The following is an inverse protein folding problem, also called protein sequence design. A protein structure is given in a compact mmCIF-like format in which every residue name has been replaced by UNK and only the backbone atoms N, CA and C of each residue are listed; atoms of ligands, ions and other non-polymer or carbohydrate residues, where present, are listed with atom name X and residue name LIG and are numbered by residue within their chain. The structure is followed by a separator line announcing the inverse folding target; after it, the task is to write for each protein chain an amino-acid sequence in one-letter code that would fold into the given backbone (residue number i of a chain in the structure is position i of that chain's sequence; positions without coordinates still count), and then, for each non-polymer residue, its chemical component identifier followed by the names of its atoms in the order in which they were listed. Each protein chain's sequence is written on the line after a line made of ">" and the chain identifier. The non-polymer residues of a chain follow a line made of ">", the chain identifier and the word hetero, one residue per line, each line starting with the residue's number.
data_IF_124426618674
#
_entry.id   IF_124426618674
#
_cell.length_a   1.000
_cell.length_b   1.000
_cell.length_c   1.000
_cell.angle_alpha   90.00
_cell.angle_beta   90.00
_cell.angle_gamma   90.00
#
_symmetry.space_group_name_H-M   'P 1'
#
loop_
_entity.id
_entity.type
_entity.pdbx_description
1 polymer ?
#
# COMPACT_ATOMS: atom_id res chain seq x y z
N UNK A 1 -4.23 -0.78 17.17
CA UNK A 1 -5.42 -0.55 17.93
C UNK A 1 -6.24 -1.73 18.00
N UNK A 2 -6.91 -2.25 19.30
CA UNK A 2 -7.72 -2.93 19.42
C UNK A 2 -9.26 -2.70 19.75
N UNK A 3 -10.39 -2.58 19.28
CA UNK A 3 -11.41 -2.34 19.47
C UNK A 3 -12.10 -3.30 19.99
N UNK A 4 -12.45 -3.36 21.34
CA UNK A 4 -13.72 -4.20 22.24
C UNK A 4 -15.10 -3.65 22.00
N UNK A 5 -15.98 -4.76 22.47
CA UNK A 5 -17.11 -4.10 22.53
C UNK A 5 -17.86 -4.21 24.21
N UNK A 6 -16.91 -4.40 24.99
CA UNK A 6 -17.23 -4.33 26.44
C UNK A 6 -15.63 -4.12 26.78
N UNK A 7 -15.90 -3.47 28.15
CA UNK A 7 -14.93 -3.46 28.83
C UNK A 7 -14.03 -4.88 29.50
N UNK A 8 -14.97 -5.81 29.72
CA UNK A 8 -14.49 -7.06 30.00
C UNK A 8 -13.45 -7.57 28.84
N UNK A 9 -13.96 -7.83 27.33
CA UNK A 9 -13.47 -7.67 26.40
C UNK A 9 -11.94 -7.42 26.40
N UNK A 10 -11.77 -6.02 26.76
CA UNK A 10 -10.42 -5.09 26.96
C UNK A 10 -9.82 -5.44 27.44
N UNK A 11 -10.12 -6.09 28.98
CA UNK A 11 -9.42 -6.12 30.19
C UNK A 11 -8.70 -7.70 29.98
N UNK A 12 -9.32 -8.60 29.06
CA UNK A 12 -9.10 -9.44 28.52
C UNK A 12 -8.42 -9.72 27.34
N UNK A 13 -8.38 -9.18 26.38
CA UNK A 13 -7.25 -8.88 25.48
C UNK A 13 -5.90 -8.68 25.76
N UNK A 14 -6.15 -7.44 26.74
CA UNK A 14 -4.88 -6.74 27.35
C UNK A 14 -3.56 -7.73 28.46
N UNK A 15 -4.97 -8.52 28.95
CA UNK A 15 -4.17 -9.98 29.69
C UNK A 15 -3.83 -10.77 28.84
N UNK A 16 -4.20 -10.95 27.53
CA UNK A 16 -3.63 -12.12 26.46
C UNK A 16 -2.45 -11.64 25.97
N UNK A 17 -2.22 -10.02 25.66
CA UNK A 17 -1.28 -9.24 25.17
C UNK A 17 -0.47 -9.26 25.76
N UNK A 18 -0.04 -9.59 27.21
CA UNK A 18 0.95 -9.45 28.61
C UNK A 18 1.12 -10.70 29.15
N UNK A 19 0.88 -11.24 28.58
CA UNK A 19 1.27 -12.67 28.58
C UNK A 19 0.39 -13.85 29.59
N UNK A 20 -0.47 -13.01 29.59
CA UNK A 20 -1.48 -13.78 30.84
C UNK A 20 -1.81 -14.04 31.85
N UNK A 21 -0.51 -12.85 32.57
CA UNK A 21 -0.28 -13.12 33.61
C UNK A 21 -1.27 -12.33 34.98
N UNK A 22 -1.14 -13.49 36.11
CA UNK A 22 -2.08 -13.26 36.87
C UNK A 22 -1.45 -12.44 38.37
N UNK A 23 -2.12 -11.44 39.01
CA UNK A 23 -1.36 -10.67 40.05
C UNK A 23 -1.16 -11.32 41.08
N UNK A 24 -0.15 -12.04 40.72
CA UNK A 24 0.48 -13.02 42.03
C UNK A 24 1.81 -12.33 42.19
N UNK A 25 2.18 -12.32 43.47
CA UNK A 25 3.93 -12.23 43.71
C UNK A 25 4.68 -12.89 43.27
N UNK A 26 4.45 -14.04 42.62
CA UNK A 26 4.94 -15.01 41.70
C UNK A 26 4.46 -15.10 40.60
N UNK A 27 5.35 -15.64 39.70
CA UNK A 27 4.73 -15.81 37.64
C UNK A 27 3.93 -16.92 38.12
N UNK A 28 2.36 -16.65 38.02
CA UNK A 28 0.77 -17.72 37.49
C UNK A 28 0.36 -17.01 36.07
N UNK A 29 -0.14 -18.60 35.79
CA UNK A 29 -0.84 -18.31 34.50
C UNK A 29 -1.61 -18.92 34.26
N UNK A 30 -3.13 -18.57 34.32
CA UNK A 30 -4.00 -19.93 34.40
C UNK A 30 -5.05 -20.07 32.64
N UNK A 31 -4.15 -19.18 31.54
CA UNK A 31 -4.46 -19.32 30.60
C UNK A 31 -3.12 -19.00 29.43
N UNK A 32 -2.81 -19.45 28.73
CA UNK A 32 -1.76 -18.92 27.21
C UNK A 32 -1.93 -18.01 27.27
N UNK A 33 -1.33 -16.71 27.12
CA UNK A 33 -0.91 -15.76 26.58
C UNK A 33 0.34 -15.41 25.50
N UNK A 34 0.71 -14.33 25.47
CA UNK A 34 1.77 -13.59 24.43
C UNK A 34 2.58 -12.43 24.57
N UNK A 35 3.03 -12.30 24.13
CA UNK A 35 3.64 -10.88 23.98
C UNK A 35 3.09 -9.84 22.76
N UNK A 36 2.14 -9.16 23.23
CA UNK A 36 1.68 -8.63 21.83
C UNK A 36 1.93 -7.13 22.23
N UNK A 37 2.42 -6.55 23.29
CA UNK A 37 3.12 -5.28 23.45
C UNK A 37 3.96 -4.62 22.81
N UNK A 38 3.92 -3.08 22.20
CA UNK A 38 4.62 -2.23 21.51
C UNK A 38 5.95 -2.59 22.46
N UNK A 39 6.96 -2.57 22.02
CA UNK A 39 8.24 -2.32 22.70
C UNK A 39 8.58 -1.12 23.14
N UNK A 40 8.98 -0.06 23.69
CA UNK A 40 9.31 1.22 24.03
C UNK A 40 10.31 1.39 23.04
N UNK A 41 11.09 0.68 22.31
CA UNK A 41 12.22 1.05 20.82
C UNK A 41 11.23 1.42 20.10
N UNK A 42 10.15 0.28 19.78
CA UNK A 42 8.88 0.67 18.66
C UNK A 42 8.04 2.05 18.60
N UNK A 43 7.70 1.98 19.99
CA UNK A 43 7.24 3.02 20.57
C UNK A 43 7.84 4.79 20.39
N UNK A 44 9.11 4.61 20.57
CA UNK A 44 10.22 5.74 20.35
C UNK A 44 10.20 6.09 19.31
N UNK A 45 10.41 4.95 18.02
CA UNK A 45 10.63 4.96 16.50
C UNK A 45 9.60 5.58 16.18
N UNK A 46 8.19 5.38 16.74
CA UNK A 46 6.73 5.45 16.22
C UNK A 46 6.89 7.42 16.16
N UNK A 47 6.77 7.92 17.49
CA UNK A 47 6.77 9.52 17.88
C UNK A 47 7.83 9.78 17.19
N UNK A 48 9.21 9.13 16.84
CA UNK A 48 9.94 10.47 16.09
C UNK A 48 9.44 10.61 14.72
N UNK A 49 8.85 9.43 14.07
CA UNK A 49 8.01 9.12 12.31
C UNK A 49 7.00 10.18 12.74
N UNK A 50 5.82 10.49 13.59
CA UNK A 50 4.69 10.67 13.91
C UNK A 50 5.12 12.72 13.51
N UNK A 51 6.39 12.99 13.77
CA UNK A 51 6.71 14.12 13.92
C UNK A 51 6.74 14.66 12.11
N UNK A 52 7.45 13.56 11.52
CA UNK A 52 7.73 14.22 10.37
C UNK A 52 6.73 13.04 9.24
N UNK A 53 5.77 13.28 9.76
CA UNK A 53 4.74 12.39 9.04
C UNK A 53 4.35 13.61 8.12
N UNK A 54 3.72 14.42 8.20
CA UNK A 54 3.14 15.70 7.09
C UNK A 54 4.03 16.15 6.33
N UNK A 55 5.42 16.44 6.36
CA UNK A 55 6.45 16.41 5.99
C UNK A 55 6.67 15.30 4.51
N UNK A 56 6.34 14.07 4.81
CA UNK A 56 6.16 13.15 3.80
C UNK A 56 5.11 12.84 3.38
N UNK A 57 3.44 13.08 4.04
CA UNK A 57 3.11 13.62 2.54
C UNK A 57 2.80 14.13 1.83
N UNK A 58 3.33 15.36 2.26
CA UNK A 58 3.45 16.46 1.13
C UNK A 58 4.46 16.23 -0.11
N UNK A 59 5.48 15.90 0.02
CA UNK A 59 6.62 14.90 -0.42
C UNK A 59 5.87 13.64 -1.13
N UNK A 60 5.12 12.66 -1.12
CA UNK A 60 4.66 11.89 -1.53
C UNK A 60 3.63 12.67 -2.98
N UNK A 61 2.59 13.89 -2.06
CA UNK A 61 2.13 14.42 -3.38
C UNK A 61 2.43 15.26 -4.02
N UNK A 62 3.16 15.99 -3.51
CA UNK A 62 4.42 16.56 -5.05
C UNK A 62 5.07 15.80 -6.31
N UNK A 63 5.30 14.10 -5.66
CA UNK A 63 5.74 12.79 -6.71
C UNK A 63 4.36 12.65 -7.57
N UNK A 64 3.47 12.04 -6.54
CA UNK A 64 2.33 12.22 -7.73
C UNK A 64 1.32 13.12 -8.68
N UNK A 65 1.98 14.70 -8.20
CA UNK A 65 1.24 15.64 -9.17
C UNK A 65 2.20 15.89 -10.16
N UNK A 66 3.92 15.89 -9.90
CA UNK A 66 4.96 15.97 -11.07
C UNK A 66 4.70 14.67 -12.17
N UNK A 67 3.82 13.11 -11.65
CA UNK A 67 3.94 12.38 -12.69
C UNK A 67 2.49 12.82 -13.28
N UNK A 68 1.28 13.19 -12.44
CA UNK A 68 0.04 13.58 -13.28
C UNK A 68 0.71 14.55 -14.27
N UNK A 69 1.11 15.46 -14.42
CA UNK A 69 1.31 16.50 -15.29
C UNK A 69 2.24 16.12 -15.92
N UNK A 70 3.15 15.27 -16.01
CA UNK A 70 4.28 15.10 -16.89
C UNK A 70 3.75 13.71 -17.59
N UNK A 71 3.06 12.82 -17.55
CA UNK A 71 2.33 11.75 -17.91
C UNK A 71 1.34 12.03 -19.09
N UNK A 72 0.35 13.11 -18.70
CA UNK A 72 -0.67 14.11 -19.23
C UNK A 72 -0.60 13.67 -20.86
N UNK A 73 -1.25 13.21 -21.40
CA UNK A 73 -2.03 12.73 -22.48
C UNK A 73 -1.94 11.86 -23.16
N UNK A 74 -1.06 10.47 -22.27
CA UNK A 74 -1.27 9.39 -22.67
C UNK A 74 -2.09 8.13 -22.20
N UNK A 75 -2.54 7.15 -23.22
CA UNK A 75 -3.32 6.24 -22.90
C UNK A 75 -3.27 5.35 -21.26
N UNK A 76 -3.14 6.25 -20.31
CA UNK A 76 -3.01 5.91 -18.92
C UNK A 76 -4.11 6.77 -17.78
N UNK A 77 -4.81 6.06 -17.04
CA UNK A 77 -5.37 7.06 -16.20
C UNK A 77 -4.78 7.03 -14.57
N UNK A 78 -4.45 8.25 -14.31
CA UNK A 78 -3.62 8.05 -12.80
C UNK A 78 -4.44 7.66 -11.89
N UNK A 79 -4.38 7.09 -10.95
CA UNK A 79 -5.11 6.86 -9.30
C UNK A 79 -5.87 8.08 -9.16
N UNK A 80 -7.44 7.56 -9.04
CA UNK A 80 -8.11 8.89 -8.86
C UNK A 80 -8.27 9.76 -7.60
N UNK A 81 -8.77 11.06 -7.21
CA UNK A 81 -9.03 11.17 -5.53
C UNK A 81 -10.56 11.20 -5.85
N UNK A 82 -11.12 10.95 -4.83
CA UNK A 82 -12.98 11.22 -3.74
C UNK A 82 -12.51 12.22 -3.63
N UNK A 83 -13.73 13.18 -3.62
CA UNK A 83 -14.00 14.24 -3.04
C UNK A 83 -13.94 14.71 -1.64
N UNK A 84 -14.60 13.86 -0.43
CA UNK A 84 -14.75 13.22 0.73
C UNK A 84 -13.16 12.80 1.24
N UNK A 85 -12.31 12.27 0.42
CA UNK A 85 -10.54 11.76 1.20
C UNK A 85 -9.37 13.16 0.64
N UNK A 86 -8.79 12.60 1.30
CA UNK A 86 -7.30 13.38 1.19
C UNK A 86 -6.24 11.78 1.49
N UNK A 87 -5.87 11.70 0.18
CA UNK A 87 -5.21 10.55 -0.39
C UNK A 87 -3.47 10.77 0.07
N UNK A 88 -2.87 9.73 0.87
CA UNK A 88 -1.72 10.34 1.21
C UNK A 88 -0.74 10.46 0.43
N UNK A 89 -1.33 9.35 -1.00
CA UNK A 89 -0.52 9.14 -2.07
C UNK A 89 0.93 7.76 -1.85
N UNK A 90 0.98 7.18 -0.72
CA UNK A 90 1.69 6.41 -0.35
C UNK A 90 2.38 5.88 -1.75
N UNK A 91 1.55 5.37 -2.78
CA UNK A 91 2.38 4.79 -3.51
C UNK A 91 1.80 5.37 -4.76
N UNK A 92 2.46 6.07 -5.92
CA UNK A 92 2.23 6.23 -7.59
C UNK A 92 1.36 5.37 -7.58
N UNK A 93 0.23 5.31 -8.43
CA UNK A 93 -0.17 4.49 -9.37
C UNK A 93 -1.15 4.66 -10.16
N UNK A 94 -0.98 4.45 -11.81
CA UNK A 94 -1.53 4.52 -12.78
C UNK A 94 -2.39 3.20 -13.59
N UNK A 95 -3.11 3.20 -14.04
CA UNK A 95 -4.47 1.80 -15.35
C UNK A 95 -3.55 2.07 -16.78
N UNK A 96 -3.33 1.70 -17.24
CA UNK A 96 -3.28 1.55 -19.02
C UNK A 96 -4.64 1.36 -19.43
N UNK A 97 -4.58 2.20 -20.28
CA UNK A 97 -5.87 2.42 -21.26
C UNK A 97 -6.06 0.68 -21.95
N UNK A 98 -6.87 -0.11 -21.76
CA UNK A 98 -7.10 -1.01 -22.19
C UNK A 98 -7.10 -1.34 -23.97
N UNK A 99 -6.80 -0.42 -24.43
CA UNK A 99 -5.99 -0.63 -25.81
C UNK A 99 -5.21 0.17 -26.06
N UNK A 100 -4.01 0.60 -25.11
CA UNK A 100 -3.23 1.05 -25.36
C UNK A 100 -1.82 0.74 -26.07
N UNK A 101 -1.82 -0.76 -26.54
CA UNK A 101 -1.05 -1.57 -26.90
C UNK A 101 -0.11 -2.42 -26.07
N UNK A 102 0.10 -1.13 -24.78
CA UNK A 102 1.04 -2.00 -23.97
C UNK A 102 0.93 -2.26 -22.79
N UNK A 103 1.27 -3.58 -22.25
CA UNK A 103 0.69 -4.36 -21.09
C UNK A 103 1.85 -3.94 -19.32
N UNK A 104 1.10 -4.08 -18.61
CA UNK A 104 2.24 -4.11 -17.44
C UNK A 104 3.17 -4.76 -17.15
N UNK A 105 3.32 -5.66 -18.05
CA UNK A 105 5.25 -6.35 -17.98
C UNK A 105 5.74 -5.31 -19.16
N UNK A 106 5.48 -5.06 -19.90
CA UNK A 106 5.96 -4.39 -20.69
C UNK A 106 6.82 -2.94 -20.47
N UNK A 107 5.49 -2.59 -19.54
CA UNK A 107 6.18 -0.94 -18.87
C UNK A 107 7.47 -1.46 -17.58
N UNK A 108 7.26 -2.40 -17.27
CA UNK A 108 7.90 -3.21 -16.34
C UNK A 108 9.63 -3.41 -16.55
N UNK A 109 9.28 -3.90 -18.06
CA UNK A 109 10.45 -4.33 -18.32
C UNK A 109 11.20 -3.45 -18.55
N UNK A 110 10.40 -2.15 -19.74
CA UNK A 110 11.05 -1.15 -20.05
C UNK A 110 12.23 -0.28 -18.38
N UNK A 111 11.19 -0.22 -17.76
CA UNK A 111 11.68 0.54 -16.65
C UNK A 111 12.94 -0.03 -15.88
N UNK A 112 13.31 -1.76 -15.92
CA UNK A 112 14.34 -2.60 -15.66
C UNK A 112 14.69 -2.01 -16.26
N UNK A 113 15.00 -1.74 -17.72
CA UNK A 113 15.89 -1.81 -18.60
C UNK A 113 16.59 -0.33 -18.65
N UNK A 114 16.26 0.16 -17.85
CA UNK A 114 16.55 1.37 -17.53
C UNK A 114 16.88 1.78 -15.81
N UNK A 115 17.60 0.61 -15.29
CA UNK A 115 17.72 0.43 -13.77
C UNK A 115 16.33 1.02 -12.88
N UNK A 116 15.24 1.14 -12.82
CA UNK A 116 14.31 1.87 -13.06
C UNK A 116 13.25 0.77 -11.78
N UNK A 117 12.80 0.81 -10.82
CA UNK A 117 12.25 -0.59 -10.18
C UNK A 117 10.28 -0.28 -10.00
N UNK A 118 9.59 -0.39 -11.27
CA UNK A 118 8.36 -0.34 -10.73
C UNK A 118 7.78 -1.86 -10.53
N UNK A 119 6.52 -1.69 -9.60
CA UNK A 119 5.97 -3.23 -9.18
C UNK A 119 4.34 -2.81 -10.19
N UNK A 120 3.99 -4.57 -10.60
CA UNK A 120 2.91 -4.84 -10.58
C UNK A 120 2.02 -4.13 -9.45
N UNK A 121 0.61 -3.88 -9.92
CA UNK A 121 -0.28 -3.86 -8.65
C UNK A 121 -0.46 -5.25 -7.85
N UNK A 122 -1.07 -5.26 -6.38
CA UNK A 122 -1.56 -6.08 -5.93
C UNK A 122 -2.51 -7.00 -6.83
N UNK A 123 -2.16 -8.60 -6.51
CA UNK A 123 -2.68 -9.72 -7.13
C UNK A 123 -3.96 -9.88 -6.47
N UNK A 124 -5.39 -10.08 -6.72
CA UNK A 124 -6.60 -10.23 -6.40
C UNK A 124 -5.90 -11.34 -4.94
N UNK A 125 -6.99 -11.64 -3.99
CA UNK A 125 -6.85 -13.23 -3.59
C UNK A 125 -7.66 -14.01 -3.86
N UNK A 126 -9.04 -13.29 -5.05
CA UNK A 126 -9.61 -14.13 -5.60
C UNK A 126 -8.87 -15.32 -7.00
N UNK A 127 -7.90 -14.66 -7.30
CA UNK A 127 -6.68 -15.19 -8.51
C UNK A 127 -5.38 -15.67 -8.03
N UNK A 128 -5.51 -15.88 -6.48
CA UNK A 128 -4.14 -16.27 -5.87
C UNK A 128 -4.47 -18.08 -5.73
N UNK A 129 -3.04 -18.94 -6.17
CA UNK A 129 -3.32 -20.21 -6.51
C UNK A 129 -3.90 -21.03 -5.48
N UNK A 130 -3.59 -20.32 -4.29
CA UNK A 130 -4.28 -21.07 -2.35
C UNK A 130 -5.68 -21.33 -2.80
N UNK A 131 -6.05 -20.36 -3.20
CA UNK A 131 -8.01 -19.40 -3.01
C UNK A 131 -8.21 -20.04 -4.20
N UNK A 132 -7.69 -20.81 -5.28
CA UNK A 132 -8.79 -21.62 -6.35
C UNK A 132 -9.98 -22.09 -6.14
N UNK A 133 -9.96 -22.84 -5.22
CA UNK A 133 -10.69 -23.07 -4.88
C UNK A 133 -12.32 -23.29 -3.92
N UNK A 134 -11.80 -21.68 -3.35
CA UNK A 134 -12.32 -20.93 -2.70
C UNK A 134 -13.79 -20.15 -3.04
N UNK A 135 -15.14 -20.11 -2.60
CA UNK A 135 -16.07 -19.18 -3.82
C UNK A 135 -15.81 -17.87 -3.45
N UNK A 136 -15.54 -17.33 -4.61
CA UNK A 136 -16.18 -15.98 -4.78
C UNK A 136 -17.10 -15.32 -5.61
N UNK A 137 -17.53 -13.87 -4.34
CA UNK A 137 -18.36 -13.19 -4.33
C UNK A 137 -18.36 -12.14 -5.46
N UNK A 138 -18.93 -11.50 -6.56
CA UNK A 138 -18.54 -10.46 -7.22
C UNK A 138 -20.29 -9.77 -7.34
N UNK A 139 -19.92 -8.57 -7.30
CA UNK A 139 -21.54 -7.73 -7.75
C UNK A 139 -21.67 -7.52 -9.24
N UNK A 140 -20.38 -7.71 -9.91
CA UNK A 140 -20.09 -7.87 -11.39
C UNK A 140 -19.42 -8.83 -12.13
N UNK A 141 -19.79 -9.31 -13.56
CA UNK A 141 -19.06 -10.87 -13.99
C UNK A 141 -17.49 -10.24 -14.22
N UNK A 142 -17.10 -9.21 -14.07
CA UNK A 142 -15.60 -8.88 -14.42
C UNK A 142 -15.61 -7.96 -13.08
N UNK A 143 -14.72 -8.57 -12.16
CA UNK A 143 -14.83 -7.83 -10.79
C UNK A 143 -13.55 -6.84 -11.12
N UNK A 144 -13.93 -5.41 -10.26
CA UNK A 144 -12.98 -4.60 -11.03
C UNK A 144 -11.83 -4.22 -9.85
N UNK A 145 -11.04 -5.40 -8.98
CA UNK A 145 -10.14 -5.80 -8.41
C UNK A 145 -9.12 -6.51 -9.17
N UNK A 146 -9.41 -7.44 -10.37
CA UNK A 146 -9.25 -8.28 -11.41
C UNK A 146 -8.75 -7.32 -12.68
N UNK A 147 -9.72 -6.50 -13.47
CA UNK A 147 -9.19 -5.29 -13.99
C UNK A 147 -8.09 -4.05 -14.02
N UNK A 148 -8.19 -3.85 -12.46
CA UNK A 148 -7.33 -2.94 -12.25
C UNK A 148 -5.76 -3.69 -11.69
N UNK A 149 -5.75 -5.03 -11.42
CA UNK A 149 -4.48 -5.86 -11.20
C UNK A 149 -3.64 -5.92 -12.56
N UNK A 150 -4.88 -5.99 -13.81
CA UNK A 150 -5.08 -6.54 -15.29
C UNK A 150 -4.14 -5.39 -16.08
N UNK A 151 -4.03 -4.36 -15.58
CA UNK A 151 -3.66 -3.07 -16.29
C UNK A 151 -2.85 -1.95 -15.48
N UNK A 152 -2.62 -2.49 -14.03
CA UNK A 152 -1.98 -1.63 -13.20
C UNK A 152 -0.39 -1.36 -12.76
N UNK A 153 -0.04 0.02 -12.61
CA UNK A 153 1.03 -0.58 -12.42
C UNK A 153 1.58 0.36 -11.33
N UNK A 154 2.55 0.32 -10.06
CA UNK A 154 2.90 1.23 -8.95
C UNK A 154 4.24 1.73 -9.77
N UNK A 155 4.33 3.20 -9.55
CA UNK A 155 5.65 3.58 -9.80
C UNK A 155 6.54 4.31 -8.93
N UNK A 156 7.80 4.03 -8.89
CA UNK A 156 8.74 4.84 -8.05
C UNK A 156 7.88 5.56 -6.88
N UNK A 157 8.36 5.81 -6.06
CA UNK A 157 7.74 7.21 -4.97
C UNK A 157 8.12 7.39 -4.03
N UNK A 158 9.19 7.12 -3.49
CA UNK A 158 10.35 7.14 -2.18
C UNK A 158 10.21 8.48 -1.62
N UNK A 159 10.40 8.92 -1.11
CA UNK A 159 10.08 10.25 -0.60
C UNK A 159 11.83 11.13 -0.77
N UNK A 160 12.83 10.10 -1.18
CA UNK A 160 14.33 10.55 -1.10
C UNK A 160 14.45 10.89 -2.83
N UNK A 161 13.19 10.99 -3.77
CA UNK A 161 13.85 11.13 -5.18
C UNK A 161 13.34 12.58 -5.07
N UNK A 162 14.05 12.70 -5.97
CA UNK A 162 14.42 14.51 -6.82
C UNK A 162 12.94 14.37 -7.61
N UNK A 163 12.60 15.79 -8.22
CA UNK A 163 12.13 16.11 -9.24
C UNK A 163 12.51 15.49 -10.57
N UNK A 164 13.76 15.62 -10.61
CA UNK A 164 14.25 14.95 -11.85
C UNK A 164 14.83 13.49 -11.54
N UNK A 165 14.12 12.74 -10.69
CA UNK A 165 14.13 11.07 -11.09
C UNK A 165 13.26 10.70 -11.14
N UNK A 166 11.89 11.50 -10.97
CA UNK A 166 10.36 12.04 -11.47
C UNK A 166 10.68 11.77 -12.95
N UNK A 167 11.04 12.94 -12.94
CA UNK A 167 10.84 13.47 -14.69
C UNK A 167 11.75 11.93 -15.60
N UNK A 168 12.89 11.53 -15.28
CA UNK A 168 13.56 10.39 -15.61
C UNK A 168 12.95 8.90 -16.10
N UNK A 169 11.70 8.80 -14.79
CA UNK A 169 10.69 7.68 -14.99
C UNK A 169 9.77 8.30 -15.77
N UNK A 170 8.98 9.52 -16.31
CA UNK A 170 8.48 9.50 -17.13
C UNK A 170 8.79 9.77 -18.63
N UNK A 171 10.39 9.94 -18.58
CA UNK A 171 10.73 9.76 -20.18
C UNK A 171 10.81 8.75 -20.32
N UNK A 172 11.67 7.60 -19.55
CA UNK A 172 10.82 6.16 -20.27
C UNK A 172 9.25 5.42 -20.16
N UNK A 173 8.96 6.08 -19.63
CA UNK A 173 7.50 6.15 -19.80
C UNK A 173 6.77 6.56 -21.36
N UNK A 174 7.13 7.97 -21.57
CA UNK A 174 7.00 8.41 -22.73
C UNK A 174 7.21 7.59 -23.96
N UNK A 175 8.44 7.17 -23.84
CA UNK A 175 9.14 6.23 -25.02
C UNK A 175 8.36 5.33 -25.67
N UNK A 176 7.62 4.74 -24.40
CA UNK A 176 6.65 3.44 -24.97
C UNK A 176 5.38 3.88 -25.87
N UNK A 177 4.98 5.02 -25.75
CA UNK A 177 3.99 5.56 -26.54
C UNK A 177 4.32 6.38 -27.91
#
# INVERSE_FOLDING_TARGET
>A
MLLCRTEEEAKHALKLATQARENAPWYQHEEIGYNYRMSNISAGIGRGQMKVLPLRVEQKQAIFARYSENLKGLPLTMQPKLDCAKPNRWLTVLLLDADCGVTPADMLGRLNEANIEGRHLWKPMNLQPIFADCPFVSVSEKPVCDDLFARGVCLPSDTKMSMDDVDRVCEVIRGMF
#
